data_IF_928006314945
#
_entry.id   IF_928006314945
#
_cell.length_a   1.000
_cell.length_b   1.000
_cell.length_c   1.000
_cell.angle_alpha   90.00
_cell.angle_beta   90.00
_cell.angle_gamma   90.00
#
_symmetry.space_group_name_H-M   'P 1'
#
loop_
_entity.id
_entity.type
_entity.pdbx_description
1 polymer ?
#
# COMPACT_ATOMS: atom_id res chain seq x y z
N UNK A 1 42.59 -39.54 -26.29
CA UNK A 1 44.30 -38.92 -25.13
C UNK A 1 44.16 -37.43 -25.18
N UNK A 2 44.17 -36.53 -26.56
CA UNK A 2 44.56 -35.40 -26.36
C UNK A 2 43.70 -34.28 -25.88
N UNK A 3 42.08 -34.83 -26.09
CA UNK A 3 41.04 -33.80 -25.69
C UNK A 3 40.84 -33.26 -24.69
N UNK A 4 41.18 -34.36 -23.38
CA UNK A 4 41.47 -34.28 -21.98
C UNK A 4 42.68 -33.66 -21.53
N UNK A 5 43.79 -33.52 -21.87
CA UNK A 5 44.85 -32.62 -21.91
C UNK A 5 44.53 -31.30 -22.04
N UNK A 6 43.99 -31.00 -23.23
CA UNK A 6 43.42 -29.45 -23.33
C UNK A 6 42.19 -29.03 -22.69
N UNK A 7 41.86 -29.70 -21.78
CA UNK A 7 40.63 -29.56 -20.85
C UNK A 7 41.37 -28.77 -20.14
N UNK A 8 42.30 -30.01 -18.85
CA UNK A 8 42.96 -29.44 -17.89
C UNK A 8 43.89 -28.26 -18.00
N UNK A 9 44.86 -28.10 -19.20
CA UNK A 9 45.46 -26.60 -19.39
C UNK A 9 44.42 -25.94 -19.28
N UNK A 10 43.24 -25.86 -20.01
CA UNK A 10 42.43 -24.70 -20.05
C UNK A 10 42.03 -24.43 -18.47
N UNK A 11 41.66 -25.01 -18.01
CA UNK A 11 41.21 -25.28 -16.16
C UNK A 11 42.31 -24.84 -15.21
N UNK A 12 43.96 -25.52 -15.81
CA UNK A 12 44.58 -24.84 -14.72
C UNK A 12 44.78 -23.22 -14.97
N UNK A 13 45.14 -22.47 -16.66
CA UNK A 13 44.99 -21.01 -16.45
C UNK A 13 44.34 -20.45 -16.58
N UNK A 14 42.76 -20.69 -15.97
CA UNK A 14 41.37 -20.12 -15.81
C UNK A 14 41.23 -20.24 -13.96
N UNK A 15 42.08 -20.96 -13.55
CA UNK A 15 42.12 -20.91 -12.02
C UNK A 15 43.68 -20.04 -11.39
N UNK A 16 44.60 -20.18 -12.43
CA UNK A 16 45.94 -19.09 -12.38
C UNK A 16 45.35 -17.78 -12.54
N UNK A 17 44.25 -17.28 -13.67
CA UNK A 17 44.58 -16.06 -13.95
C UNK A 17 43.52 -15.69 -12.71
N UNK A 18 42.38 -16.80 -11.93
CA UNK A 18 41.91 -16.18 -10.99
C UNK A 18 42.44 -15.81 -9.03
N UNK A 19 43.40 -16.40 -9.17
CA UNK A 19 44.34 -16.42 -7.76
C UNK A 19 45.26 -14.90 -8.59
N UNK A 20 45.48 -14.71 -9.61
CA UNK A 20 46.39 -13.31 -9.78
C UNK A 20 45.60 -12.03 -10.02
N UNK A 21 43.93 -12.13 -9.63
CA UNK A 21 43.54 -10.87 -9.34
C UNK A 21 43.16 -10.54 -7.56
N UNK A 22 43.71 -11.34 -7.10
CA UNK A 22 43.33 -11.48 -5.70
C UNK A 22 44.10 -10.30 -5.25
N UNK A 23 45.25 -9.77 -5.50
CA UNK A 23 45.66 -8.53 -4.90
C UNK A 23 45.40 -7.29 -4.76
N UNK A 24 44.71 -6.81 -4.27
CA UNK A 24 44.29 -5.18 -4.23
C UNK A 24 44.65 -4.99 -3.02
N UNK A 25 45.76 -4.04 -2.55
CA UNK A 25 46.44 -3.50 -1.21
C UNK A 25 45.33 -2.68 -1.18
N UNK A 26 44.85 -3.49 0.60
CA UNK A 26 44.56 -2.54 1.46
C UNK A 26 45.43 -0.87 1.67
N UNK A 27 43.95 0.15 2.16
CA UNK A 27 45.00 1.24 2.55
C UNK A 27 45.84 1.13 3.88
N UNK A 28 46.82 2.00 3.56
CA UNK A 28 47.68 2.20 5.27
C UNK A 28 47.29 2.33 6.25
N UNK A 29 47.08 1.21 7.40
CA UNK A 29 46.82 2.01 8.64
C UNK A 29 47.39 3.43 9.62
N UNK A 30 48.53 3.53 9.07
CA UNK A 30 48.58 4.97 9.53
C UNK A 30 48.65 5.82 9.07
N UNK A 31 47.64 6.28 8.05
CA UNK A 31 46.72 7.44 7.56
C UNK A 31 45.81 7.84 8.25
N UNK A 32 44.80 6.88 8.85
CA UNK A 32 43.65 6.92 9.58
C UNK A 32 44.02 7.50 10.74
N UNK A 33 44.54 7.17 11.35
CA UNK A 33 45.32 7.32 13.05
C UNK A 33 45.87 9.35 13.26
N UNK A 34 46.30 9.57 11.99
CA UNK A 34 46.73 10.84 12.35
C UNK A 34 45.63 11.73 11.74
N UNK A 35 44.40 11.03 11.38
CA UNK A 35 43.97 12.08 10.70
C UNK A 35 42.56 11.94 12.10
N UNK A 36 42.29 11.28 12.84
CA UNK A 36 41.55 11.54 14.00
C UNK A 36 42.15 12.46 15.28
N UNK A 37 43.68 12.08 15.29
CA UNK A 37 44.19 13.29 16.49
C UNK A 37 44.58 14.79 15.69
N UNK A 38 43.87 14.79 14.90
CA UNK A 38 44.08 16.49 14.03
C UNK A 38 42.71 17.08 14.52
N UNK A 39 41.79 16.10 14.39
CA UNK A 39 40.18 16.65 14.60
C UNK A 39 39.85 16.81 16.04
N UNK A 40 40.54 16.27 17.14
CA UNK A 40 40.64 16.39 18.51
C UNK A 40 41.01 17.31 18.99
N UNK A 41 42.42 17.80 18.14
CA UNK A 41 42.87 19.06 18.89
C UNK A 41 42.08 20.71 18.28
N UNK A 42 41.38 20.58 17.75
CA UNK A 42 41.06 21.75 17.47
C UNK A 42 39.00 21.83 18.21
N UNK A 43 38.52 21.44 19.66
CA UNK A 43 37.96 21.47 20.03
C UNK A 43 37.98 22.26 21.30
N UNK A 44 39.46 22.63 21.62
CA UNK A 44 39.50 22.88 23.22
C UNK A 44 39.57 24.24 23.57
N UNK A 45 39.42 25.05 22.85
CA UNK A 45 39.46 26.38 23.10
C UNK A 45 38.42 27.65 23.01
N UNK A 46 37.05 27.60 23.11
CA UNK A 46 36.16 27.89 23.53
C UNK A 46 35.63 28.23 24.80
N UNK A 47 36.03 29.40 25.74
CA UNK A 47 36.09 29.71 27.08
C UNK A 47 34.22 30.33 26.75
N UNK A 48 33.85 29.75 27.38
CA UNK A 48 31.84 30.48 27.75
C UNK A 48 31.95 31.87 27.99
N UNK A 49 31.64 32.57 26.78
CA UNK A 49 31.31 34.03 26.94
C UNK A 49 29.81 34.26 27.50
N UNK A 50 29.87 35.48 28.83
CA UNK A 50 28.08 34.76 29.14
C UNK A 50 27.23 35.57 28.39
N UNK A 51 25.92 34.90 27.82
CA UNK A 51 25.36 35.37 27.20
C UNK A 51 23.81 35.81 27.82
N UNK A 52 23.89 37.50 27.52
CA UNK A 52 22.91 38.00 28.06
C UNK A 52 21.16 37.04 28.05
N UNK A 53 20.68 37.12 28.96
CA UNK A 53 19.37 36.19 28.62
C UNK A 53 18.10 37.27 28.26
N UNK A 54 17.91 36.14 27.33
CA UNK A 54 16.63 37.28 26.57
C UNK A 54 15.47 37.53 27.39
N UNK A 55 14.94 38.68 27.13
CA UNK A 55 14.19 39.19 27.54
C UNK A 55 12.92 38.77 27.00
N UNK A 56 11.77 37.94 27.37
CA UNK A 56 10.13 37.71 27.04
C UNK A 56 9.86 38.48 26.38
N UNK A 57 9.63 38.28 24.43
CA UNK A 57 8.87 39.65 24.17
C UNK A 57 7.41 38.52 23.77
N UNK A 58 6.36 39.41 24.23
CA UNK A 58 4.36 38.83 23.94
C UNK A 58 4.60 38.41 22.63
N UNK A 59 4.69 36.82 22.92
CA UNK A 59 4.09 36.30 21.21
C UNK A 59 2.74 36.59 20.88
N UNK A 60 2.63 37.37 19.60
CA UNK A 60 0.95 37.40 19.35
C UNK A 60 0.23 36.26 19.16
N UNK A 61 -1.05 35.93 20.08
CA UNK A 61 -2.09 34.82 19.95
C UNK A 61 -2.36 34.71 18.63
N UNK A 62 -2.26 33.13 18.62
CA UNK A 62 -3.08 33.01 17.04
C UNK A 62 -4.35 33.71 16.93
N UNK A 63 -4.82 34.39 15.27
CA UNK A 63 -5.67 34.16 14.99
C UNK A 63 -6.15 33.11 14.13
N UNK A 64 -7.72 32.22 14.57
CA UNK A 64 -8.20 31.75 13.98
C UNK A 64 -8.44 31.95 12.68
N UNK A 65 -8.22 30.49 11.87
CA UNK A 65 -8.02 30.79 10.34
C UNK A 65 -9.71 30.12 10.47
N UNK A 66 -10.30 31.08 9.62
CA UNK A 66 -11.92 30.50 9.39
C UNK A 66 -11.43 29.23 7.92
N UNK A 67 -12.91 28.35 8.76
CA UNK A 67 -12.87 27.00 8.81
C UNK A 67 -13.11 26.68 7.22
N UNK A 68 -13.11 26.28 6.26
CA UNK A 68 -13.11 26.01 4.97
C UNK A 68 -14.85 25.38 4.39
N UNK A 69 -15.99 26.23 4.19
CA UNK A 69 -17.34 25.89 4.20
C UNK A 69 -16.89 24.47 2.88
N UNK A 70 -17.97 24.07 3.59
CA UNK A 70 -18.30 22.34 3.09
C UNK A 70 -18.30 22.55 1.70
N UNK A 71 -18.51 22.42 0.19
CA UNK A 71 -18.89 22.98 -0.49
C UNK A 71 -19.40 21.48 -1.32
N UNK A 72 -20.69 21.13 -1.20
CA UNK A 72 -21.19 19.19 -1.71
C UNK A 72 -21.23 19.90 -3.17
N UNK A 73 -20.66 18.88 -4.21
CA UNK A 73 -21.23 19.16 -5.39
C UNK A 73 -22.16 17.85 -5.68
N UNK A 74 -22.93 18.34 -6.51
CA UNK A 74 -23.98 17.00 -7.26
C UNK A 74 -25.25 17.00 -6.81
N UNK A 75 -26.52 15.85 -7.38
CA UNK A 75 -27.66 16.29 -6.99
C UNK A 75 -27.67 16.07 -4.97
N UNK A 76 -29.01 16.88 -4.43
CA UNK A 76 -29.05 16.74 -3.27
C UNK A 76 -30.65 16.30 -3.37
N UNK A 77 -30.75 15.41 -1.80
CA UNK A 77 -32.27 14.95 -2.05
C UNK A 77 -32.91 13.87 -2.71
N UNK A 78 -31.42 13.15 -3.40
CA UNK A 78 -32.18 11.05 -3.31
C UNK A 78 -33.10 11.03 -2.59
N UNK A 79 -33.79 10.25 -3.54
CA UNK A 79 -35.19 9.23 -2.25
C UNK A 79 -34.18 8.38 -1.92
N UNK A 80 -34.83 7.73 -0.47
CA UNK A 80 -34.30 7.07 0.42
C UNK A 80 -34.12 5.36 -0.39
N UNK A 81 -34.61 5.33 -1.47
CA UNK A 81 -34.38 3.89 -2.48
C UNK A 81 -33.65 4.24 -3.31
N UNK A 82 -32.94 5.56 -3.39
CA UNK A 82 -32.08 5.65 -4.38
C UNK A 82 -30.66 5.57 -4.15
N UNK A 83 -29.78 4.30 -5.16
CA UNK A 83 -28.31 4.82 -4.84
C UNK A 83 -27.56 5.92 -5.77
N UNK A 84 -27.02 6.67 -4.38
CA UNK A 84 -26.31 8.04 -5.14
C UNK A 84 -25.40 7.86 -5.72
N UNK A 85 -24.65 6.69 -6.19
CA UNK A 85 -23.26 6.54 -6.85
C UNK A 85 -24.14 6.10 -8.44
N UNK A 86 -25.77 5.60 -8.49
CA UNK A 86 -25.58 5.05 -9.98
C UNK A 86 -27.00 5.51 -10.65
N UNK A 87 -27.72 6.18 -9.41
CA UNK A 87 -29.27 6.96 -9.76
C UNK A 87 -30.05 6.03 -9.55
N UNK A 88 -29.91 4.43 -9.45
CA UNK A 88 -30.97 3.61 -9.70
C UNK A 88 -31.82 3.17 -8.44
N UNK A 89 -33.05 2.87 -8.43
CA UNK A 89 -33.99 2.26 -7.32
C UNK A 89 -32.84 0.94 -6.83
N UNK A 90 -32.74 1.12 -5.50
CA UNK A 90 -32.50 -0.51 -4.72
C UNK A 90 -34.07 -1.46 -4.05
N UNK A 91 -34.22 -2.14 -3.63
CA UNK A 91 -35.07 -3.22 -3.93
C UNK A 91 -35.11 -3.20 -2.12
N UNK A 92 -34.01 -2.96 -1.31
CA UNK A 92 -34.55 -2.78 -0.02
C UNK A 92 -33.30 -1.40 0.30
N UNK A 93 -34.21 -0.71 0.54
CA UNK A 93 -33.29 0.95 1.26
C UNK A 93 -31.85 0.70 2.66
N UNK A 94 -32.40 -0.49 3.23
CA UNK A 94 -32.01 -0.48 4.31
C UNK A 94 -30.04 -0.69 3.96
N UNK A 95 -29.86 -1.23 2.75
CA UNK A 95 -28.55 -1.50 2.06
C UNK A 95 -27.78 -0.21 1.74
N UNK A 96 -28.56 0.64 1.81
CA UNK A 96 -27.75 2.10 1.66
C UNK A 96 -27.52 2.57 2.68
N UNK A 97 -27.82 2.26 4.20
CA UNK A 97 -27.28 2.49 5.58
C UNK A 97 -26.19 1.85 5.81
N UNK A 98 -25.08 1.12 4.89
CA UNK A 98 -23.50 0.59 5.04
C UNK A 98 -22.79 1.76 4.79
N UNK A 99 -21.85 1.09 4.99
CA UNK A 99 -20.31 2.22 4.09
C UNK A 99 -20.24 1.09 2.57
N UNK A 100 -19.92 1.69 1.96
CA UNK A 100 -19.47 1.31 0.32
C UNK A 100 -18.49 -0.04 0.17
N UNK A 101 -18.59 -1.02 -0.13
CA UNK A 101 -17.49 -1.89 0.10
C UNK A 101 -16.93 -1.96 -0.76
N UNK A 102 -15.81 -1.67 -1.05
CA UNK A 102 -14.54 -1.97 -1.91
C UNK A 102 -13.49 -3.26 -2.18
N UNK A 103 -13.36 -3.66 -3.48
CA UNK A 103 -12.57 -4.89 -3.06
C UNK A 103 -11.47 -4.42 -4.33
N UNK A 104 -10.02 -5.26 -3.77
CA UNK A 104 -9.36 -4.69 -4.76
C UNK A 104 -9.21 -6.30 -5.23
N UNK A 105 -9.89 -6.17 -6.87
CA UNK A 105 -9.66 -7.35 -7.52
C UNK A 105 -8.18 -7.29 -8.64
N UNK A 106 -8.02 -9.17 -8.51
CA UNK A 106 -6.71 -9.13 -9.97
C UNK A 106 -7.33 -8.66 -11.20
N UNK A 107 -6.24 -8.54 -12.17
CA UNK A 107 -6.49 -8.83 -13.85
C UNK A 107 -5.53 -9.80 -14.53
N UNK A 108 -4.53 -9.41 -13.93
CA UNK A 108 -3.44 -10.22 -14.07
C UNK A 108 -2.89 -11.16 -13.06
N UNK A 109 -2.74 -12.24 -13.34
CA UNK A 109 -2.39 -12.71 -14.76
C UNK A 109 -3.54 -13.54 -15.56
N UNK A 110 -3.15 -14.13 -16.44
CA UNK A 110 -4.90 -13.96 -17.11
C UNK A 110 -5.59 -15.10 -16.80
N UNK A 111 -4.95 -15.92 -16.47
CA UNK A 111 -5.73 -17.03 -15.43
C UNK A 111 -6.60 -17.03 -14.35
N UNK A 112 -6.32 -15.37 -14.09
CA UNK A 112 -7.41 -14.85 -13.03
C UNK A 112 -8.60 -14.65 -13.59
N UNK A 113 -9.05 -14.64 -14.89
CA UNK A 113 -10.37 -14.17 -15.44
C UNK A 113 -11.06 -15.52 -16.15
N UNK A 114 -12.42 -15.69 -15.78
CA UNK A 114 -13.34 -14.80 -15.35
C UNK A 114 -13.23 -14.59 -13.84
N UNK A 115 -13.46 -12.85 -13.97
CA UNK A 115 -13.62 -12.73 -12.71
C UNK A 115 -14.98 -12.68 -12.09
N UNK A 116 -15.16 -13.43 -10.62
CA UNK A 116 -16.41 -13.29 -9.70
C UNK A 116 -16.68 -11.73 -9.56
N UNK A 117 -17.99 -11.65 -9.09
CA UNK A 117 -18.68 -10.49 -8.56
C UNK A 117 -18.34 -8.89 -9.55
N UNK A 118 -17.78 -8.69 -10.08
CA UNK A 118 -17.64 -7.60 -11.17
C UNK A 118 -19.09 -7.01 -11.68
N UNK A 119 -19.75 -7.70 -12.19
CA UNK A 119 -21.03 -7.47 -12.61
C UNK A 119 -21.84 -7.08 -11.90
N UNK A 120 -21.97 -7.05 -10.49
CA UNK A 120 -22.29 -6.66 -9.56
C UNK A 120 -22.05 -5.87 -9.06
N UNK A 121 -21.19 -4.92 -9.36
CA UNK A 121 -20.42 -3.61 -8.77
C UNK A 121 -20.85 -2.25 -9.57
N UNK A 122 -21.39 -1.31 -8.38
CA UNK A 122 -21.95 0.19 -8.70
C UNK A 122 -20.63 0.60 -9.51
N UNK A 123 -19.56 0.78 -9.24
CA UNK A 123 -18.62 1.47 -9.77
C UNK A 123 -17.15 0.00 -9.94
N UNK A 124 -16.31 0.54 -11.11
CA UNK A 124 -15.09 -0.36 -11.05
C UNK A 124 -14.22 0.19 -11.85
N UNK A 125 -12.91 0.65 -10.49
CA UNK A 125 -12.07 1.56 -10.88
C UNK A 125 -10.66 0.15 -11.81
N UNK A 126 -10.04 1.02 -12.70
CA UNK A 126 -9.39 0.16 -13.46
C UNK A 126 -8.19 1.41 -13.61
N UNK A 127 -6.67 1.34 -12.63
CA UNK A 127 -6.04 1.66 -12.92
C UNK A 127 -4.32 0.85 -13.31
N UNK A 128 -3.42 0.92 -13.78
CA UNK A 128 -2.03 0.62 -13.86
C UNK A 128 -1.36 0.31 -12.72
N UNK A 129 -0.81 -1.17 -12.27
CA UNK A 129 -0.09 -1.25 -11.39
C UNK A 129 1.84 -1.45 -11.28
N UNK A 130 2.12 -1.67 -12.15
CA UNK A 130 3.37 -2.13 -12.90
C UNK A 130 3.10 -2.89 -14.22
N UNK A 131 4.61 -2.77 -14.93
CA UNK A 131 4.65 -4.01 -15.74
C UNK A 131 3.62 -4.56 -16.81
N UNK A 132 3.43 -3.66 -17.62
CA UNK A 132 1.95 -3.75 -18.30
C UNK A 132 1.01 -3.98 -17.93
N UNK A 133 0.70 -4.12 -16.34
CA UNK A 133 -0.27 -5.04 -15.67
C UNK A 133 -1.36 -3.76 -14.81
N UNK A 134 -2.58 -3.92 -14.59
CA UNK A 134 -3.79 -3.29 -14.10
C UNK A 134 -4.48 -4.18 -13.22
N UNK A 135 -5.11 -3.63 -12.17
CA UNK A 135 -6.30 -4.27 -11.25
C UNK A 135 -7.16 -3.27 -10.76
N UNK A 136 -8.51 -3.97 -10.74
CA UNK A 136 -9.59 -3.09 -10.57
C UNK A 136 -9.65 -3.15 -8.96
N UNK A 137 -10.22 -1.93 -8.79
CA UNK A 137 -11.11 -1.26 -7.47
C UNK A 137 -12.69 -1.48 -7.69
N UNK A 138 -13.11 -2.65 -7.30
CA UNK A 138 -14.95 -3.36 -7.30
C UNK A 138 -15.50 -2.28 -6.15
N UNK A 139 -16.51 -1.02 -6.23
CA UNK A 139 -17.24 -0.55 -5.10
C UNK A 139 -18.52 -1.29 -5.08
N UNK A 140 -19.07 -1.82 -4.08
CA UNK A 140 -20.07 -2.32 -4.11
C UNK A 140 -21.33 -1.53 -3.11
N UNK A 141 -22.27 -1.00 -3.13
CA UNK A 141 -23.26 0.28 -2.16
C UNK A 141 -24.50 -0.50 -2.54
N UNK A 142 -25.17 -0.33 -3.85
CA UNK A 142 -26.57 -0.78 -4.25
C UNK A 142 -26.92 -2.23 -4.08
N UNK A 143 -26.28 -3.40 -4.10
CA UNK A 143 -26.03 -4.61 -4.12
C UNK A 143 -25.36 -4.91 -3.68
N UNK A 144 -25.35 -6.79 -3.00
CA UNK A 144 -24.13 -7.52 -3.00
C UNK A 144 -23.47 -8.52 -3.71
N UNK A 145 -22.22 -8.77 -3.88
CA UNK A 145 -22.08 -9.80 -4.22
C UNK A 145 -21.54 -11.18 -3.75
N UNK A 146 -21.98 -12.29 -3.21
CA UNK A 146 -22.18 -13.54 -3.27
C UNK A 146 -20.10 -14.36 -3.11
N UNK A 147 -19.74 -13.78 -4.35
CA UNK A 147 -18.24 -13.89 -4.32
C UNK A 147 -17.64 -12.74 -5.50
N UNK A 148 -16.53 -12.08 -4.72
CA UNK A 148 -15.42 -11.20 -5.78
C UNK A 148 -14.36 -11.85 -5.86
N UNK A 149 -14.07 -11.79 -6.80
CA UNK A 149 -12.00 -11.92 -7.05
C UNK A 149 -11.94 -12.27 -8.44
N UNK A 150 -10.46 -12.94 -8.37
CA UNK A 150 -9.50 -12.95 -6.82
C UNK A 150 -9.40 -11.72 -6.85
N UNK A 151 -9.23 -11.72 -5.13
CA UNK A 151 -8.76 -10.46 -4.28
C UNK A 151 -7.32 -10.49 -4.37
N UNK A 152 -6.81 -9.30 -4.21
CA UNK A 152 -5.01 -8.89 -4.44
C UNK A 152 -4.90 -7.77 -4.14
N UNK A 153 -3.39 -7.30 -3.99
CA UNK A 153 -2.85 -6.59 -3.07
C UNK A 153 -2.95 -5.15 -4.03
N UNK A 154 -3.68 -4.33 -2.65
CA UNK A 154 -3.98 -3.21 -2.42
C UNK A 154 -2.77 -2.33 -3.39
N UNK A 155 -3.08 -0.78 -3.79
CA UNK A 155 -2.42 0.21 -3.73
C UNK A 155 -2.56 1.24 -3.02
N UNK A 156 -1.41 2.49 -3.34
CA UNK A 156 -1.31 3.54 -2.79
C UNK A 156 -2.89 4.33 -3.28
N UNK A 157 -3.04 4.59 -4.28
CA UNK A 157 -4.14 4.85 -4.25
C UNK A 157 -5.47 4.56 -3.91
N UNK A 158 -5.96 3.46 -3.70
CA UNK A 158 -6.91 2.84 -2.67
C UNK A 158 -7.34 3.64 -1.48
N UNK A 159 -6.15 4.11 -0.75
CA UNK A 159 -6.37 5.06 0.31
C UNK A 159 -6.92 6.44 0.27
N UNK A 160 -7.00 6.84 -1.08
CA UNK A 160 -7.67 8.22 -1.73
C UNK A 160 -9.18 7.15 -1.66
N UNK A 161 -9.35 6.38 -2.82
CA UNK A 161 -10.81 5.95 -3.44
C UNK A 161 -11.34 6.08 -1.97
N UNK A 162 -11.05 4.86 -1.13
CA UNK A 162 -11.68 4.52 -0.08
C UNK A 162 -12.40 5.42 0.15
N UNK A 163 -11.13 6.95 0.67
CA UNK A 163 -11.23 7.75 1.38
C UNK A 163 -12.48 8.87 1.08
N UNK A 164 -12.58 8.79 -0.10
CA UNK A 164 -13.66 9.62 -1.00
C UNK A 164 -15.08 9.19 -1.06
N UNK A 165 -15.06 8.16 -1.15
CA UNK A 165 -16.65 7.22 -1.51
C UNK A 165 -17.41 6.66 0.12
N UNK A 166 -16.16 7.31 1.27
CA UNK A 166 -16.58 6.70 2.76
C UNK A 166 -16.66 4.97 2.82
N UNK A 167 -15.80 4.04 2.21
CA UNK A 167 -16.16 3.01 2.29
C UNK A 167 -15.18 2.20 2.96
N UNK A 168 -15.40 0.55 3.08
CA UNK A 168 -14.04 -0.28 3.63
C UNK A 168 -13.54 -1.00 2.00
N UNK A 169 -11.93 -1.29 2.88
CA UNK A 169 -11.49 -2.02 1.84
C UNK A 169 -10.91 -3.26 2.14
N UNK A 170 -11.47 -4.25 1.16
CA UNK A 170 -11.25 -5.76 1.48
C UNK A 170 -9.72 -5.75 0.09
N UNK A 171 -8.74 -6.04 0.40
CA UNK A 171 -7.28 -6.46 0.09
C UNK A 171 -6.91 -7.86 0.52
N UNK A 172 -5.89 -8.19 -0.16
CA UNK A 172 -5.23 -9.54 0.44
C UNK A 172 -3.89 -8.76 1.28
N UNK A 173 -2.81 -8.42 0.63
CA UNK A 173 -1.95 -7.45 1.22
C UNK A 173 -1.39 -6.39 0.31
N UNK A 174 -0.53 -5.59 1.27
CA UNK A 174 0.07 -4.70 -0.03
C UNK A 174 1.79 -4.61 0.01
N UNK A 175 2.78 -3.56 -0.89
CA UNK A 175 3.87 -3.39 -0.42
C UNK A 175 4.37 -2.90 0.52
N UNK A 176 4.92 -3.78 2.12
CA UNK A 176 4.84 -3.35 3.06
C UNK A 176 4.57 -1.47 3.49
N UNK A 177 5.74 -0.87 2.51
CA UNK A 177 5.05 0.66 2.67
C UNK A 177 3.67 1.52 2.35
N UNK A 178 3.70 0.67 1.18
CA UNK A 178 1.76 1.19 0.86
C UNK A 178 0.86 0.02 1.93
N UNK A 179 0.93 -0.78 2.40
CA UNK A 179 0.64 -1.24 3.25
C UNK A 179 0.52 -0.14 4.32
N UNK A 180 1.32 0.22 5.32
CA UNK A 180 0.93 1.05 6.35
C UNK A 180 0.58 2.07 5.84
N UNK A 181 1.02 2.99 4.80
CA UNK A 181 0.39 4.16 4.78
C UNK A 181 -1.45 3.93 4.57
N UNK A 182 -1.54 2.73 3.88
CA UNK A 182 -2.94 2.12 3.75
C UNK A 182 -4.02 1.89 4.87
N UNK A 183 -2.86 1.17 5.99
CA UNK A 183 -3.34 1.25 7.45
C UNK A 183 -3.46 2.53 7.94
N UNK A 184 -2.39 3.23 7.94
CA UNK A 184 -2.86 4.53 9.04
C UNK A 184 -3.62 5.49 8.50
N UNK A 185 -3.85 5.83 7.31
CA UNK A 185 -5.12 6.66 6.86
C UNK A 185 -6.54 5.68 6.71
N UNK A 186 -6.73 4.52 6.60
CA UNK A 186 -8.46 4.13 6.79
C UNK A 186 -8.41 2.91 8.17
N UNK A 187 -7.23 2.52 8.99
CA UNK A 187 -7.30 1.83 10.22
C UNK A 187 -8.16 0.60 10.38
N UNK A 188 -9.42 0.22 11.01
CA UNK A 188 -10.08 -0.39 10.88
C UNK A 188 -11.13 -0.46 9.59
N UNK A 189 -11.04 0.31 8.68
CA UNK A 189 -11.83 -0.03 7.53
C UNK A 189 -11.35 -0.93 6.04
N UNK A 190 -10.18 -1.08 7.25
CA UNK A 190 -9.16 -2.46 5.99
C UNK A 190 -9.46 -3.89 6.90
N UNK A 191 -9.99 -4.36 5.59
CA UNK A 191 -10.12 -6.18 5.83
C UNK A 191 -8.86 -6.83 5.05
N UNK A 192 -8.00 -6.90 5.45
CA UNK A 192 -6.76 -8.31 4.94
C UNK A 192 -6.68 -9.79 5.75
N UNK A 193 -5.77 -10.52 5.33
CA UNK A 193 -5.82 -11.13 5.48
C UNK A 193 -7.30 -12.46 5.43
N UNK A 194 -7.46 -13.52 6.19
CA UNK A 194 -8.06 -14.53 6.09
C UNK A 194 -9.06 -14.32 7.03
N UNK A 195 -10.67 -13.81 6.87
CA UNK A 195 -11.65 -13.44 7.44
C UNK A 195 -12.75 -14.20 7.37
N UNK A 196 -13.00 -15.66 7.00
CA UNK A 196 -13.73 -16.33 6.76
C UNK A 196 -15.17 -16.45 7.37
N UNK A 197 -16.35 -15.62 6.59
CA UNK A 197 -16.40 -16.02 5.36
C UNK A 197 -16.67 -14.62 4.58
N UNK A 198 -15.95 -13.82 5.31
CA UNK A 198 -15.96 -12.46 4.44
C UNK A 198 -14.27 -12.26 3.52
N UNK A 199 -13.95 -12.70 3.53
CA UNK A 199 -12.31 -12.73 2.76
C UNK A 199 -11.81 -14.13 2.88
N UNK A 200 -11.74 -15.06 1.78
CA UNK A 200 -10.97 -16.41 1.93
C UNK A 200 -10.20 -16.41 0.94
N UNK A 201 -9.50 -17.50 1.30
CA UNK A 201 -8.52 -18.67 0.09
C UNK A 201 -9.77 -19.64 -0.01
N UNK A 202 -9.73 -19.95 -0.97
CA UNK A 202 -10.33 -21.76 -1.52
C UNK A 202 -9.40 -22.41 -1.59
N UNK A 203 -7.79 -22.52 -1.64
CA UNK A 203 -7.14 -23.00 -2.11
C UNK A 203 -5.77 -22.74 -1.52
N UNK A 204 -4.41 -22.89 -2.45
CA UNK A 204 -3.36 -22.57 -1.95
C UNK A 204 -3.46 -21.14 -2.13
N UNK A 205 -2.48 -20.51 -1.37
CA UNK A 205 -2.20 -18.95 -1.19
C UNK A 205 -1.51 -18.39 -2.82
N UNK A 206 -2.59 -18.28 -3.75
CA UNK A 206 -2.10 -17.98 -5.16
C UNK A 206 -2.85 -16.66 -5.67
N UNK A 207 -2.49 -16.37 -6.84
CA UNK A 207 -2.75 -15.06 -7.35
C UNK A 207 -4.11 -15.04 -7.62
N UNK A 208 -4.85 -16.33 -7.29
CA UNK A 208 -6.54 -16.85 -7.96
C UNK A 208 -7.49 -17.20 -7.05
N UNK A 209 -6.92 -17.43 -5.65
CA UNK A 209 -7.82 -18.19 -4.77
C UNK A 209 -7.98 -17.69 -3.56
N UNK A 210 -8.35 -15.82 -3.65
CA UNK A 210 -8.69 -15.28 -2.90
C UNK A 210 -10.16 -14.80 -2.97
N UNK A 211 -10.85 -14.84 -2.48
CA UNK A 211 -12.49 -14.26 -2.82
C UNK A 211 -12.73 -13.75 -1.78
N UNK A 212 -13.85 -12.23 -1.79
CA UNK A 212 -14.49 -12.01 -1.00
C UNK A 212 -15.91 -12.27 -1.25
N UNK A 213 -16.64 -11.96 -0.05
CA UNK A 213 -18.61 -11.80 0.04
C UNK A 213 -18.46 -10.72 0.81
N UNK A 214 -19.22 -9.72 -0.29
CA UNK A 214 -19.30 -7.97 0.26
C UNK A 214 -20.58 -7.87 1.76
N UNK A 215 -21.35 -8.52 1.78
CA UNK A 215 -22.40 -8.67 2.81
C UNK A 215 -21.45 -9.32 4.21
N UNK A 216 -20.72 -10.40 4.16
CA UNK A 216 -20.21 -10.42 5.38
C UNK A 216 -18.87 -9.71 6.02
N UNK A 217 -18.70 -8.67 4.63
CA UNK A 217 -17.42 -7.80 4.89
C UNK A 217 -17.96 -6.82 5.55
N UNK A 218 -19.52 -6.34 5.18
CA UNK A 218 -20.25 -5.40 6.39
C UNK A 218 -20.35 -6.02 7.42
N UNK A 219 -21.06 -7.26 7.45
CA UNK A 219 -21.08 -7.55 8.92
C UNK A 219 -19.64 -7.43 9.66
N UNK A 220 -19.03 -8.08 9.57
CA UNK A 220 -16.75 -7.87 9.81
C UNK A 220 -16.68 -6.67 10.47
N UNK A 221 -16.94 -5.56 9.26
CA UNK A 221 -16.90 -4.17 9.53
C UNK A 221 -17.54 -3.88 10.93
N UNK A 222 -18.55 -4.10 11.03
CA UNK A 222 -19.94 -3.35 12.12
C UNK A 222 -19.47 -4.21 13.22
N UNK A 223 -19.03 -5.36 12.92
CA UNK A 223 -19.25 -6.73 14.77
C UNK A 223 -17.73 -5.22 15.25
N UNK A 224 -16.69 -4.74 14.55
CA UNK A 224 -15.08 -3.96 15.04
C UNK A 224 -15.56 -2.60 15.51
N UNK A 225 -16.58 -2.24 15.39
CA UNK A 225 -17.06 -0.52 15.55
C UNK A 225 -17.95 -0.86 16.80
#
# INVERSE_FOLDING_TARGET
>A
MKQHLTQKVISIVFLLALVLSACQTAPDPQVMEQTLQAAVAQTLTAVPTATPLPTATSTPLPTLTPTPAEVSYGPANFPENVNPLTGLTVADPGILNRRPVMIKVANFPPESRPHAGLSYADIVFDYYIGNGANRFLALYYGQDAKQVGPVRSGRMIDRWLVRMYGGILGMEYAYKSVFNEIIAQLGSRVIYSDHCPALCSDGPLTEVSRFANTSEMTKLYAAKT
#
